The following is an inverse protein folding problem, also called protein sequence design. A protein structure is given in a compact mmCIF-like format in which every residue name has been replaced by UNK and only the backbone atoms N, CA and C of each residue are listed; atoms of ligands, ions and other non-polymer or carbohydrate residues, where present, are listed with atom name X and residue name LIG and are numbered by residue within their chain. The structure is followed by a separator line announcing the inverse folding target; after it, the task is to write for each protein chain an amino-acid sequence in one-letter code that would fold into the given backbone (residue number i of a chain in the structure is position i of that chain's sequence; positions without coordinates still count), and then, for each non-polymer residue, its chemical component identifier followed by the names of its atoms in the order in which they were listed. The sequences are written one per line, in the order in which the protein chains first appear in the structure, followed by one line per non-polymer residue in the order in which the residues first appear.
data_IF_119713264081
#
_entry.id   IF_119713264081
#
_cell.length_a   1.000
_cell.length_b   1.000
_cell.length_c   1.000
_cell.angle_alpha   90.00
_cell.angle_beta   90.00
_cell.angle_gamma   90.00
#
_symmetry.space_group_name_H-M   'P 1'
#
loop_
_entity.id
_entity.type
_entity.pdbx_description
1 polymer ?
#
# COMPACT_ATOMS: atom_id res chain seq x y z
N UNK A 1 16.24 5.42 -11.66
CA UNK A 1 16.05 5.55 -9.68
C UNK A 1 14.95 5.26 -9.62
N UNK A 2 14.58 4.60 -8.65
CA UNK A 2 13.08 4.37 -7.37
C UNK A 2 12.94 5.93 -7.24
N UNK A 3 11.47 6.18 -6.98
CA UNK A 3 10.53 7.28 -6.26
C UNK A 3 9.47 7.28 -5.99
N UNK A 4 9.39 8.05 -4.70
CA UNK A 4 8.18 7.73 -3.90
C UNK A 4 6.98 8.94 -4.80
N UNK A 5 5.73 8.31 -4.68
CA UNK A 5 4.70 8.41 -5.68
C UNK A 5 3.46 8.30 -5.30
N UNK A 6 2.46 9.26 -5.41
CA UNK A 6 0.86 8.91 -5.48
C UNK A 6 0.57 7.86 -6.18
N UNK A 7 -0.64 6.77 -5.95
CA UNK A 7 -1.09 5.57 -6.40
C UNK A 7 -1.54 6.33 -7.34
N UNK A 8 -1.25 5.89 -8.66
CA UNK A 8 -1.59 5.75 -10.14
C UNK A 8 -1.88 4.62 -10.88
N UNK A 9 -3.04 4.99 -11.79
CA UNK A 9 -3.35 3.82 -12.69
C UNK A 9 -2.01 3.81 -13.88
N UNK A 10 -1.01 4.36 -14.00
CA UNK A 10 -0.16 4.61 -14.90
C UNK A 10 0.72 3.18 -14.89
N UNK A 11 1.15 2.19 -13.47
CA UNK A 11 1.62 1.21 -13.14
C UNK A 11 0.40 -0.13 -13.01
N UNK A 12 -0.46 0.41 -13.18
CA UNK A 12 -1.09 -1.12 -12.96
C UNK A 12 -1.15 -2.12 -13.41
N UNK A 13 0.05 -2.90 -14.56
CA UNK A 13 0.05 -3.98 -15.21
C UNK A 13 0.99 -4.27 -14.00
N UNK A 14 1.89 -3.70 -13.67
CA UNK A 14 3.23 -3.94 -12.59
C UNK A 14 2.85 -4.07 -11.51
N UNK A 15 1.89 -3.31 -10.68
CA UNK A 15 0.54 -3.48 -9.91
C UNK A 15 0.37 -4.93 -9.78
N UNK A 16 -0.36 -5.44 -10.75
CA UNK A 16 -1.19 -6.29 -10.05
C UNK A 16 -0.04 -7.53 -10.36
N UNK A 17 0.99 -7.61 -11.30
CA UNK A 17 1.86 -8.75 -11.57
C UNK A 17 2.91 -8.90 -10.16
N UNK A 18 2.85 -7.50 -9.10
CA UNK A 18 3.14 -7.72 -8.25
C UNK A 18 2.32 -8.27 -6.92
N UNK A 19 0.92 -8.11 -6.83
CA UNK A 19 -0.02 -9.06 -5.85
C UNK A 19 0.16 -10.29 -6.50
N UNK A 20 0.52 -10.61 -7.64
CA UNK A 20 0.42 -12.13 -7.64
C UNK A 20 1.89 -12.82 -7.19
N UNK A 21 2.51 -12.20 -7.57
CA UNK A 21 3.95 -12.37 -6.24
C UNK A 21 3.14 -12.92 -4.91
N UNK A 22 2.59 -11.71 -4.24
CA UNK A 22 2.17 -11.76 -2.87
C UNK A 22 1.81 -12.93 -2.78
N UNK A 23 0.69 -13.63 -4.09
CA UNK A 23 -0.81 -14.42 -3.13
C UNK A 23 0.52 -15.88 -3.55
N UNK A 24 1.64 -16.19 -4.58
CA UNK A 24 2.25 -16.69 -4.34
C UNK A 24 3.02 -17.25 -3.41
N UNK A 25 3.34 -16.77 -2.44
CA UNK A 25 4.15 -16.28 -1.53
C UNK A 25 3.50 -16.69 -0.09
N UNK A 26 2.33 -16.91 -0.37
CA UNK A 26 1.08 -16.99 0.06
C UNK A 26 0.59 -16.58 1.52
N UNK A 27 0.47 -14.72 0.78
CA UNK A 27 -0.24 -13.51 1.51
C UNK A 27 -1.91 -13.57 0.88
N UNK A 28 -2.66 -13.15 1.68
CA UNK A 28 -3.88 -13.21 1.57
C UNK A 28 -5.11 -13.87 2.26
N UNK A 29 -4.45 -14.96 2.93
CA UNK A 29 -5.07 -15.52 3.25
C UNK A 29 -6.02 -14.88 4.54
N UNK A 30 -7.24 -15.41 5.52
CA UNK A 30 -8.04 -15.47 5.85
C UNK A 30 -7.73 -15.10 7.54
N UNK A 31 -6.67 -15.37 7.71
CA UNK A 31 -5.68 -14.68 9.25
C UNK A 31 -4.52 -13.99 8.66
N UNK A 32 -4.24 -13.21 7.86
CA UNK A 32 -3.82 -12.57 7.40
C UNK A 32 -3.97 -11.15 7.22
N UNK A 33 -3.69 -10.17 8.50
CA UNK A 33 -4.43 -8.67 8.35
C UNK A 33 -3.56 -7.79 7.87
N UNK A 34 -2.54 -8.17 7.33
CA UNK A 34 -1.64 -7.38 6.69
C UNK A 34 -2.38 -6.35 5.49
N UNK A 35 -2.23 -4.72 4.64
CA UNK A 35 -1.86 -3.92 3.89
C UNK A 35 -2.72 -5.07 2.55
N UNK A 36 -1.80 -5.34 2.30
CA UNK A 36 -1.52 -6.27 0.93
C UNK A 36 -2.83 -7.22 0.97
N UNK A 37 -3.04 -8.32 2.19
CA UNK A 37 -4.13 -9.24 2.24
C UNK A 37 -5.45 -8.60 2.34
N UNK A 38 -5.71 -7.30 3.21
CA UNK A 38 -6.98 -6.72 3.23
C UNK A 38 -7.07 -6.24 1.85
N UNK A 39 -6.59 -5.54 0.97
CA UNK A 39 -6.60 -4.92 -0.40
C UNK A 39 -6.95 -6.36 -1.49
N UNK A 40 -6.10 -7.64 -1.34
CA UNK A 40 -6.38 -8.99 -1.77
C UNK A 40 -8.10 -9.34 -1.98
N UNK A 41 -7.95 -9.21 -0.78
CA UNK A 41 -9.99 -9.78 -0.59
C UNK A 41 -10.55 -8.65 -0.86
N UNK A 42 -10.31 -7.27 -0.66
CA UNK A 42 -11.26 -6.40 -1.16
C UNK A 42 -11.66 -6.24 -2.41
N UNK A 43 -10.14 -5.99 -3.16
CA UNK A 43 -10.17 -5.44 -4.49
C UNK A 43 -9.71 -6.42 -5.37
N UNK A 44 -9.39 -7.93 -4.98
CA UNK A 44 -8.26 -8.93 -5.94
C UNK A 44 -9.20 -9.14 -6.98
N UNK A 45 -10.80 -9.20 -6.83
CA UNK A 45 -11.49 -9.58 -8.03
C UNK A 45 -12.19 -8.39 -9.49
N UNK A 46 -11.42 -7.02 -8.63
CA UNK A 46 -11.91 -6.36 -9.69
C UNK A 46 -10.89 -4.84 -10.28
N UNK A 47 -9.78 -5.46 -9.48
CA UNK A 47 -8.82 -4.45 -9.74
C UNK A 47 -7.70 -4.81 -11.44
N UNK A 48 -8.27 -5.80 -12.09
CA UNK A 48 -7.84 -6.09 -12.78
C UNK A 48 -8.10 -5.30 -14.32
N UNK A 49 -9.53 -4.70 -14.41
CA UNK A 49 -9.53 -3.88 -15.77
C UNK A 49 -9.40 -2.30 -15.16
N UNK A 50 -9.31 -1.19 -16.41
CA UNK A 50 -8.93 -0.18 -16.08
C UNK A 50 -9.70 0.39 -14.98
N UNK A 51 -11.30 0.47 -15.43
CA UNK A 51 -12.38 1.18 -14.16
C UNK A 51 -12.23 0.38 -12.99
N UNK A 52 -12.38 -0.46 -12.14
CA UNK A 52 -11.77 -1.17 -11.46
C UNK A 52 -10.59 -0.54 -10.47
N UNK A 53 -9.29 -0.77 -11.39
CA UNK A 53 -7.96 -0.02 -10.88
C UNK A 53 -8.15 1.36 -10.84
N UNK A 54 -8.58 1.95 -11.72
CA UNK A 54 -9.08 3.20 -10.82
C UNK A 54 -10.01 3.86 -9.64
N UNK A 55 -10.65 2.83 -8.90
CA UNK A 55 -11.54 3.41 -8.08
C UNK A 55 -10.58 2.76 -7.28
N UNK A 56 -9.72 1.63 -6.98
CA UNK A 56 -8.68 1.11 -6.13
C UNK A 56 -7.77 2.70 -6.00
N UNK A 57 -7.12 3.19 -6.58
CA UNK A 57 -6.23 4.30 -6.50
C UNK A 57 -7.38 5.43 -5.93
N UNK A 58 -8.50 5.75 -6.06
CA UNK A 58 -9.67 6.66 -5.87
C UNK A 58 -9.70 6.59 -4.40
N UNK A 59 -9.54 5.13 -4.03
CA UNK A 59 -10.01 5.03 -2.75
C UNK A 59 -8.73 4.88 -1.94
N UNK A 60 -7.59 4.63 -2.18
CA UNK A 60 -6.57 5.10 -1.81
C UNK A 60 -5.90 6.51 -1.25
N UNK A 61 -6.46 7.37 -2.19
CA UNK A 61 -6.36 8.38 -1.95
C UNK A 61 -7.31 9.31 -1.46
N UNK A 62 -8.70 8.67 -1.27
CA UNK A 62 -9.57 9.22 -0.28
C UNK A 62 -9.26 8.51 1.30
N UNK A 63 -8.59 7.49 1.38
CA UNK A 63 -8.20 7.34 2.32
C UNK A 63 -7.27 8.33 3.67
N UNK A 64 -6.66 9.02 2.83
CA UNK A 64 -6.03 10.27 3.80
C UNK A 64 -6.73 11.27 4.16
N UNK A 65 -8.18 11.47 4.09
CA UNK A 65 -9.40 12.09 4.03
C UNK A 65 -10.05 11.75 5.65
N UNK A 66 -9.95 12.70 6.34
CA UNK A 66 -10.88 12.07 7.69
C UNK A 66 -12.51 12.07 7.46
N UNK A 67 -12.58 12.61 6.75
CA UNK A 67 -14.77 12.52 6.26
C UNK A 67 -14.93 10.99 5.44
N UNK A 68 -13.62 10.44 5.28
CA UNK A 68 -13.83 9.20 4.01
C UNK A 68 -14.59 8.14 5.45
N UNK A 69 -15.80 7.78 4.99
CA UNK A 69 -16.32 6.39 6.02
C UNK A 69 -15.26 5.21 5.78
N UNK A 70 -14.81 4.72 7.08
CA UNK A 70 -14.19 3.24 7.22
C UNK A 70 -14.66 2.31 8.45
N UNK A 71 -14.05 1.27 8.35
CA UNK A 71 -14.46 0.83 9.33
C UNK A 71 -13.92 1.14 10.59
N UNK A 72 -14.58 0.63 11.69
CA UNK A 72 -14.61 1.58 13.10
C UNK A 72 -12.83 1.35 13.76
N UNK A 73 -11.84 0.41 13.14
CA UNK A 73 -10.70 0.03 13.63
C UNK A 73 -9.68 0.74 12.56
N UNK A 74 -10.06 0.87 12.25
CA UNK A 74 -9.07 1.68 10.72
C UNK A 74 -9.01 3.38 11.25
N UNK A 75 -7.84 3.79 10.88
CA UNK A 75 -7.86 5.47 10.67
C UNK A 75 -7.03 5.63 9.52
N UNK A 76 -7.35 7.30 8.98
CA UNK A 76 -6.95 8.09 8.09
C UNK A 76 -5.32 7.66 7.97
N UNK A 77 -4.94 7.74 6.13
CA UNK A 77 -3.85 6.87 6.07
C UNK A 77 -3.26 7.62 4.41
N UNK A 78 -1.96 7.77 4.34
CA UNK A 78 -1.41 8.37 2.83
C UNK A 78 -0.39 7.30 2.80
N UNK A 79 -1.12 6.69 1.53
CA UNK A 79 -0.36 5.84 1.10
C UNK A 79 0.82 6.48 -0.38
N UNK A 80 1.91 6.00 -0.25
CA UNK A 80 3.03 6.18 -1.00
C UNK A 80 3.39 5.05 -2.20
N UNK A 81 3.70 4.99 -3.34
CA UNK A 81 4.34 3.82 -3.92
C UNK A 81 5.64 4.01 -4.48
N UNK A 82 6.42 3.11 -4.29
CA UNK A 82 7.52 3.74 -4.76
C UNK A 82 8.13 2.35 -5.69
N UNK A 83 8.40 3.38 -7.17
CA UNK A 83 8.15 2.98 -8.69
C UNK A 83 9.53 3.71 -8.86
N UNK A 84 9.97 2.70 -9.84
CA UNK A 84 10.71 2.83 -11.02
C UNK A 84 10.57 2.89 -12.65
N UNK A 85 10.20 4.17 -12.87
CA UNK A 85 9.79 4.08 -14.21
C UNK A 85 8.23 3.24 -14.64
N UNK A 86 8.07 2.25 -15.48
CA UNK A 86 6.58 1.63 -15.52
C UNK A 86 6.93 0.60 -14.11
N UNK A 87 8.02 0.35 -13.38
CA UNK A 87 7.69 -0.87 -12.24
C UNK A 87 6.95 -0.26 -10.95
N UNK A 88 6.25 -0.97 -10.30
CA UNK A 88 5.38 -1.03 -9.10
C UNK A 88 6.47 -1.47 -8.20
N UNK A 89 7.08 -1.34 -6.99
CA UNK A 89 8.04 -2.07 -6.12
C UNK A 89 7.55 -2.29 -4.73
N UNK A 90 6.87 -1.87 -4.67
CA UNK A 90 6.69 -1.95 -3.00
C UNK A 90 5.56 -0.30 -2.35
N UNK A 91 5.42 -0.17 -1.73
CA UNK A 91 4.58 0.95 -1.08
C UNK A 91 4.86 1.28 0.41
N UNK A 92 4.47 2.28 0.97
CA UNK A 92 4.55 2.68 2.34
C UNK A 92 3.52 3.57 2.41
N UNK A 93 2.53 3.58 4.12
CA UNK A 93 1.50 4.10 4.14
C UNK A 93 1.54 4.63 6.01
N UNK A 94 1.50 5.99 5.79
CA UNK A 94 1.87 6.93 6.84
C UNK A 94 0.26 7.14 7.62
N UNK A 95 -0.18 6.15 8.71
CA UNK A 95 -1.31 6.93 9.26
C UNK A 95 -1.06 7.55 10.22
N UNK A 96 -1.94 8.53 10.12
CA UNK A 96 -2.13 9.68 10.75
C UNK A 96 -2.29 10.03 11.93
N UNK A 97 -2.44 8.75 13.11
CA UNK A 97 -3.27 8.74 14.42
C UNK A 97 -2.70 7.07 14.68
N UNK A 98 -2.71 6.98 15.72
CA UNK A 98 -2.89 5.48 16.34
C UNK A 98 -4.38 5.48 17.12
N UNK A 99 -4.24 4.07 17.00
CA UNK A 99 -5.44 3.67 17.92
C UNK A 99 -4.75 2.35 19.46
N UNK A 100 -5.45 1.96 20.09
CA UNK A 100 -4.56 1.28 21.10
C UNK A 100 -4.13 -0.27 20.19
N UNK A 101 -5.33 -0.48 19.20
CA UNK A 101 -4.80 -1.78 18.15
C UNK A 101 -3.60 -1.36 17.47
N UNK A 102 -3.37 -0.13 17.18
CA UNK A 102 -2.22 -0.70 16.07
C UNK A 102 -0.92 0.26 17.15
N UNK A 103 -1.05 0.68 18.34
CA UNK A 103 0.00 0.57 19.40
C UNK A 103 0.72 -1.15 18.98
N UNK A 104 0.04 -1.73 19.43
CA UNK A 104 0.09 -3.24 19.78
C UNK A 104 0.90 -3.98 18.36
N UNK A 105 0.17 -3.35 17.21
CA UNK A 105 0.43 -4.52 15.92
C UNK A 105 0.53 -3.92 14.76
N UNK A 106 0.83 -1.88 14.93
CA UNK A 106 0.76 -1.59 13.56
C UNK A 106 1.38 -0.28 13.37
N UNK A 107 1.61 0.33 14.30
CA UNK A 107 2.21 1.51 14.50
C UNK A 107 1.77 2.46 13.22
N UNK A 108 2.84 3.48 13.35
CA UNK A 108 2.22 4.72 12.13
C UNK A 108 2.67 4.75 10.73
N UNK A 109 3.68 3.32 10.70
CA UNK A 109 3.95 3.45 9.45
C UNK A 109 3.72 1.86 9.14
N UNK A 110 3.68 1.60 7.58
CA UNK A 110 3.20 0.38 7.35
C UNK A 110 3.62 0.03 5.46
N UNK A 111 4.63 -0.69 5.43
CA UNK A 111 5.43 -0.90 4.12
C UNK A 111 4.97 -2.22 4.09
N UNK A 112 5.48 -2.41 2.22
CA UNK A 112 5.31 -3.85 1.89
C UNK A 112 6.54 -3.51 0.82
N UNK A 113 7.16 -4.44 -0.07
CA UNK A 113 8.04 -4.58 -1.02
C UNK A 113 7.51 -5.74 -1.94
N UNK A 114 7.26 -5.97 -3.06
CA UNK A 114 7.17 -6.95 -3.99
C UNK A 114 8.16 -7.94 -3.78
N UNK A 115 7.96 -9.12 -3.58
CA UNK A 115 8.39 -10.57 -3.53
C UNK A 115 9.94 -10.14 -4.31
N UNK A 116 9.77 -10.10 -5.83
CA UNK A 116 10.64 -9.78 -6.57
C UNK A 116 11.68 -9.05 -6.38
N UNK A 117 11.30 -7.73 -5.81
CA UNK A 117 12.38 -6.49 -5.30
C UNK A 117 12.84 -6.63 -4.04
N UNK A 118 12.82 -7.74 -3.12
CA UNK A 118 13.38 -7.28 -1.91
C UNK A 118 15.11 -7.98 -1.67
N UNK A 119 15.54 -8.15 -1.01
CA UNK A 119 17.06 -7.74 -0.75
C UNK A 119 17.62 -6.42 -1.25
N UNK A 120 17.17 -5.79 -1.84
CA UNK A 120 17.87 -4.70 -2.87
C UNK A 120 17.60 -3.02 -1.70
N UNK A 121 17.67 -3.48 -0.74
CA UNK A 121 17.27 -2.05 0.10
C UNK A 121 16.15 -0.62 -0.33
N UNK A 122 15.58 -1.60 -0.64
CA UNK A 122 14.25 -0.71 -1.01
C UNK A 122 13.12 -0.23 -0.03
N UNK A 123 12.88 -1.33 1.32
CA UNK A 123 12.53 -1.01 2.23
C UNK A 123 13.15 0.51 2.94
N UNK A 124 14.44 0.27 2.98
CA UNK A 124 15.41 1.23 3.77
C UNK A 124 14.53 2.66 3.47
N UNK A 125 15.11 2.44 1.55
CA UNK A 125 15.19 3.56 0.71
C UNK A 125 13.90 4.13 0.57
N UNK A 126 12.97 3.40 0.97
CA UNK A 126 11.26 4.14 1.01
C UNK A 126 11.12 4.77 2.29
N UNK A 127 11.33 4.17 3.53
CA UNK A 127 11.03 4.68 5.02
C UNK A 127 12.21 6.11 4.83
N UNK A 128 13.30 6.29 4.23
CA UNK A 128 14.14 7.39 4.45
C UNK A 128 13.61 8.64 3.40
N UNK A 129 13.22 8.32 2.10
CA UNK A 129 11.99 8.98 1.52
C UNK A 129 10.65 9.72 1.79
N UNK A 130 9.93 8.61 2.76
CA UNK A 130 8.98 9.23 3.57
C UNK A 130 9.08 10.01 4.65
N UNK A 131 10.27 10.16 5.04
CA UNK A 131 10.10 10.83 6.93
C UNK A 131 10.23 12.41 6.70
N UNK A 132 10.68 13.03 5.41
CA UNK A 132 9.65 14.24 5.54
C UNK A 132 8.57 14.87 5.50
N UNK A 133 7.89 13.96 4.97
CA UNK A 133 6.39 13.93 4.88
C UNK A 133 5.72 13.75 6.26
N UNK A 134 6.23 12.50 6.53
CA UNK A 134 5.58 11.71 8.06
C UNK A 134 6.01 12.90 9.44
N UNK A 135 6.78 13.84 9.24
CA UNK A 135 7.45 14.52 10.44
C UNK A 135 6.40 15.84 10.06
N UNK A 136 5.79 16.23 8.72
CA UNK A 136 4.95 17.44 8.95
C UNK A 136 3.86 17.72 9.83
#
# INVERSE_FOLDING_TARGET
MPELVPPSTRVQRSFIDAMVEFLDEGRGGRNDDSMVARELREFGSVWDTPEGFAQYVERLQADAHESTLRASYLVPSTTYWWVEGPEYLGRISIRHRLTPRLLEIGGHIGYDVRPSARRRGHATAMLRAVLPYALE
#
